data_IF_843123481007
#
_entry.id   IF_843123481007
#
_cell.length_a   1.000
_cell.length_b   1.000
_cell.length_c   1.000
_cell.angle_alpha   90.00
_cell.angle_beta   90.00
_cell.angle_gamma   90.00
#
_symmetry.space_group_name_H-M   'P 1'
#
loop_
_entity.id
_entity.type
_entity.pdbx_description
1 polymer ?
#
# COMPACT_ATOMS: atom_id res chain seq x y z
N UNK A 1 -42.14 -13.19 33.63
CA UNK A 1 -43.01 -13.49 33.05
C UNK A 1 -42.70 -12.41 32.01
N UNK A 2 -42.34 -13.24 30.71
CA UNK A 2 -42.83 -14.31 29.34
C UNK A 2 -42.93 -12.80 28.53
N UNK A 3 -42.01 -12.88 27.95
CA UNK A 3 -41.98 -13.46 26.18
C UNK A 3 -43.00 -13.20 25.40
N UNK A 4 -42.55 -11.97 24.54
CA UNK A 4 -42.05 -12.60 23.31
C UNK A 4 -43.29 -12.14 22.14
N UNK A 5 -42.54 -11.42 21.00
CA UNK A 5 -42.13 -12.04 19.36
C UNK A 5 -41.85 -10.74 19.00
N UNK A 6 -41.00 -11.42 17.53
CA UNK A 6 -40.13 -10.39 16.93
C UNK A 6 -40.91 -10.97 15.78
N UNK A 7 -40.85 -9.76 14.62
CA UNK A 7 -41.15 -10.39 12.92
C UNK A 7 -40.37 -8.99 12.18
N UNK A 8 -39.58 -9.41 11.27
CA UNK A 8 -39.23 -8.62 9.97
C UNK A 8 -40.04 -9.14 9.16
N UNK A 9 -40.31 -8.01 8.14
CA UNK A 9 -40.22 -7.92 6.68
C UNK A 9 -40.38 -6.69 6.01
N UNK A 10 -40.19 -7.09 4.80
CA UNK A 10 -39.05 -5.84 3.91
C UNK A 10 -40.59 -4.81 3.33
N UNK A 11 -39.58 -3.49 3.02
CA UNK A 11 -40.60 -2.45 2.16
C UNK A 11 -39.13 -1.56 1.44
N UNK A 12 -39.36 -2.14 0.50
CA UNK A 12 -38.41 -1.05 -0.43
C UNK A 12 -39.46 0.20 -1.15
N UNK A 13 -38.86 1.32 -0.47
CA UNK A 13 -39.35 2.15 -1.08
C UNK A 13 -38.08 3.15 -1.76
N UNK A 14 -37.94 2.91 -3.40
CA UNK A 14 -37.49 3.73 -3.90
C UNK A 14 -38.03 5.20 -4.05
N UNK A 15 -37.75 6.45 -3.68
CA UNK A 15 -37.98 7.74 -3.82
C UNK A 15 -37.86 8.10 -5.23
N UNK A 16 -38.60 7.99 -5.87
CA UNK A 16 -38.86 8.23 -7.40
C UNK A 16 -38.49 10.28 -7.19
N UNK A 17 -37.40 10.74 -7.50
CA UNK A 17 -37.33 12.03 -7.53
C UNK A 17 -38.33 12.27 -8.56
N UNK A 18 -39.53 13.09 -8.68
CA UNK A 18 -39.95 13.81 -9.85
C UNK A 18 -39.17 14.66 -10.37
N UNK A 19 -39.64 14.82 -11.97
CA UNK A 19 -38.26 16.33 -12.63
C UNK A 19 -38.37 17.48 -12.36
N UNK A 20 -39.62 18.04 -11.30
CA UNK A 20 -39.61 19.17 -10.69
C UNK A 20 -38.72 19.55 -9.70
N UNK A 21 -38.47 18.58 -8.64
CA UNK A 21 -37.52 19.18 -7.52
C UNK A 21 -35.83 18.78 -8.15
N UNK A 22 -35.92 17.94 -9.37
CA UNK A 22 -34.27 18.08 -9.97
C UNK A 22 -34.35 19.95 -10.55
N UNK A 23 -35.60 20.44 -11.01
CA UNK A 23 -35.33 21.80 -11.36
C UNK A 23 -35.25 23.26 -10.64
N UNK A 24 -35.36 22.56 -9.49
CA UNK A 24 -35.52 23.49 -8.13
C UNK A 24 -34.11 22.99 -7.58
N UNK A 25 -33.59 21.71 -7.58
CA UNK A 25 -31.69 21.64 -7.10
C UNK A 25 -30.94 22.86 -8.19
N UNK A 26 -30.90 22.82 -9.58
CA UNK A 26 -30.86 23.55 -10.51
C UNK A 26 -30.77 24.68 -10.44
N UNK A 27 -32.07 25.19 -10.21
CA UNK A 27 -32.27 26.95 -10.04
C UNK A 27 -31.17 27.93 -8.69
N UNK A 28 -30.72 26.96 -8.34
CA UNK A 28 -29.76 27.79 -7.21
C UNK A 28 -28.47 28.13 -6.98
N UNK A 29 -28.36 28.07 -8.73
CA UNK A 29 -26.85 27.97 -8.91
C UNK A 29 -26.47 29.01 -10.27
N UNK A 30 -27.67 29.99 -10.36
CA UNK A 30 -27.29 31.36 -11.10
C UNK A 30 -26.30 32.05 -10.17
N UNK A 31 -25.40 32.72 -10.91
CA UNK A 31 -24.23 33.54 -10.22
C UNK A 31 -25.28 35.39 -9.81
N UNK A 32 -26.05 35.03 -8.86
CA UNK A 32 -25.91 36.64 -8.50
C UNK A 32 -24.79 37.18 -7.94
N UNK A 33 -24.92 38.50 -8.78
CA UNK A 33 -23.71 39.35 -8.37
C UNK A 33 -22.88 39.64 -7.51
N UNK A 34 -22.50 38.02 -6.64
CA UNK A 34 -21.41 38.64 -5.61
C UNK A 34 -20.24 38.98 -6.09
N UNK A 35 -19.29 40.05 -5.34
CA UNK A 35 -18.00 39.91 -6.37
C UNK A 35 -17.51 39.04 -5.48
N UNK A 36 -16.80 38.13 -6.81
CA UNK A 36 -15.55 36.70 -6.75
C UNK A 36 -14.35 38.04 -5.89
N UNK A 37 -14.30 37.35 -4.78
CA UNK A 37 -12.87 37.40 -3.91
C UNK A 37 -11.96 37.07 -5.14
N UNK A 38 -10.72 38.11 -5.30
CA UNK A 38 -9.52 37.87 -5.57
C UNK A 38 -8.52 37.42 -5.10
N UNK A 39 -7.30 37.12 -5.80
CA UNK A 39 -6.05 36.46 -4.94
C UNK A 39 -5.63 37.89 -5.55
N UNK A 40 -4.65 37.99 -4.15
CA UNK A 40 -4.08 39.40 -3.80
C UNK A 40 -2.69 39.00 -4.19
N UNK A 41 -2.28 39.99 -5.16
CA UNK A 41 -1.30 40.46 -5.85
C UNK A 41 -0.23 41.19 -5.62
N UNK A 42 0.83 40.64 -5.84
CA UNK A 42 2.16 41.36 -5.10
C UNK A 42 2.14 43.28 -4.58
N UNK A 43 1.20 44.05 -5.61
CA UNK A 43 1.15 45.17 -6.12
C UNK A 43 -0.14 45.64 -4.47
N UNK A 44 -1.00 44.52 -4.69
CA UNK A 44 -2.04 44.86 -3.63
C UNK A 44 -1.75 44.76 -2.20
N UNK A 45 -0.82 43.41 -1.88
CA UNK A 45 -0.27 43.16 -0.59
C UNK A 45 0.63 43.92 0.32
N UNK A 46 0.38 44.16 1.23
CA UNK A 46 1.04 44.73 2.33
C UNK A 46 1.29 43.35 3.36
N UNK A 47 2.65 43.43 3.93
CA UNK A 47 3.50 42.67 4.58
C UNK A 47 2.66 42.73 5.79
N UNK A 48 2.49 43.55 6.74
CA UNK A 48 2.24 44.16 8.12
C UNK A 48 0.76 44.29 8.15
N UNK A 49 -0.01 43.87 7.20
CA UNK A 49 -1.73 43.94 7.00
C UNK A 49 -2.27 42.79 7.66
N UNK A 50 -3.15 42.52 8.59
CA UNK A 50 -3.83 41.70 8.69
C UNK A 50 -5.42 41.74 8.32
N UNK A 51 -5.02 40.64 6.91
CA UNK A 51 -6.75 40.51 6.02
C UNK A 51 -7.93 39.71 7.09
N UNK A 52 -8.91 40.04 7.15
CA UNK A 52 -9.85 39.63 7.53
C UNK A 52 -10.58 38.29 7.35
N UNK A 53 -10.66 37.14 8.18
CA UNK A 53 -10.81 36.01 7.69
C UNK A 53 -12.51 35.88 7.66
N UNK A 54 -13.54 36.45 8.57
CA UNK A 54 -14.88 36.96 8.97
C UNK A 54 -15.29 37.44 7.50
N UNK A 55 -14.48 38.32 7.39
CA UNK A 55 -15.32 39.57 6.21
C UNK A 55 -14.00 39.27 4.80
N UNK A 56 -13.67 38.29 4.18
CA UNK A 56 -12.69 38.18 3.42
C UNK A 56 -12.67 39.10 2.40
N UNK A 57 -11.67 40.09 1.84
CA UNK A 57 -11.69 40.79 0.58
C UNK A 57 -10.70 40.76 -0.43
N UNK A 58 -10.34 39.32 -0.08
CA UNK A 58 -9.58 38.09 -0.96
C UNK A 58 -9.79 37.13 -0.53
N UNK A 59 -9.07 35.86 -1.05
CA UNK A 59 -9.16 34.82 -1.02
C UNK A 59 -7.83 34.07 0.14
N UNK A 60 -8.11 33.38 0.94
CA UNK A 60 -7.27 32.98 2.19
C UNK A 60 -6.83 31.44 1.63
N UNK A 61 -5.83 30.88 1.62
CA UNK A 61 -5.43 29.78 1.82
C UNK A 61 -4.34 29.13 2.27
N UNK A 62 -4.15 27.56 3.09
CA UNK A 62 -3.38 27.29 4.01
C UNK A 62 -2.44 26.52 2.66
N UNK A 63 -1.14 27.20 2.50
CA UNK A 63 -0.11 26.05 2.05
C UNK A 63 0.70 25.18 2.92
N UNK A 64 0.69 23.64 2.63
CA UNK A 64 1.39 22.77 2.91
C UNK A 64 2.51 22.53 2.09
N UNK A 65 3.45 22.31 2.47
CA UNK A 65 5.11 21.93 1.65
C UNK A 65 5.62 20.66 2.33
N UNK A 66 5.93 19.72 1.28
CA UNK A 66 7.12 19.18 1.96
C UNK A 66 7.77 18.88 0.37
N UNK A 67 9.14 18.16 1.49
CA UNK A 67 10.57 17.71 0.58
C UNK A 67 10.58 16.17 0.78
N UNK A 68 10.56 15.50 -0.23
CA UNK A 68 10.87 13.87 -0.18
C UNK A 68 12.59 13.85 -1.37
N UNK A 69 12.95 12.36 -0.88
CA UNK A 69 14.04 12.19 -1.54
C UNK A 69 13.92 10.88 -2.22
N UNK A 70 14.40 10.60 -3.21
CA UNK A 70 13.86 9.31 -4.16
C UNK A 70 15.16 9.03 -4.29
N UNK A 71 15.70 7.52 -3.81
CA UNK A 71 16.55 7.03 -4.03
C UNK A 71 16.50 5.40 -4.76
N UNK A 72 14.88 5.13 -4.77
CA UNK A 72 14.68 4.37 -5.95
C UNK A 72 13.17 4.68 -6.37
N UNK A 73 12.66 3.58 -5.98
CA UNK A 73 10.66 3.45 -6.44
C UNK A 73 10.01 4.40 -5.58
N UNK A 74 10.23 4.61 -4.51
CA UNK A 74 9.70 5.70 -3.66
C UNK A 74 10.52 6.81 -3.27
N UNK A 75 9.88 7.24 -3.00
CA UNK A 75 10.17 8.83 -2.29
C UNK A 75 10.26 8.86 -0.62
N UNK A 76 11.20 8.92 -0.11
CA UNK A 76 11.14 9.00 1.60
C UNK A 76 11.16 10.52 1.93
N UNK A 77 10.06 10.69 2.98
CA UNK A 77 9.67 12.14 3.59
C UNK A 77 11.27 12.53 3.95
N UNK A 78 11.06 13.81 3.97
CA UNK A 78 12.58 14.51 4.55
C UNK A 78 12.07 15.22 5.17
N UNK A 79 11.58 16.46 5.06
CA UNK A 79 10.81 17.55 5.57
C UNK A 79 9.78 17.91 5.27
N UNK A 80 8.78 18.53 5.91
CA UNK A 80 7.58 19.42 5.62
C UNK A 80 7.21 20.17 6.95
N UNK A 81 6.47 21.52 6.50
CA UNK A 81 5.94 21.99 6.81
C UNK A 81 4.42 23.07 6.29
N UNK A 82 3.97 23.80 6.97
CA UNK A 82 2.51 24.64 6.76
C UNK A 82 2.81 25.94 6.81
N UNK A 83 2.56 26.65 5.72
CA UNK A 83 1.82 28.04 6.26
C UNK A 83 0.71 28.68 5.97
N UNK A 84 -0.20 28.73 7.50
CA UNK A 84 -1.33 29.18 7.47
C UNK A 84 -2.23 30.33 6.96
N UNK A 85 -3.43 30.64 6.47
CA UNK A 85 -4.07 31.69 6.21
C UNK A 85 -3.04 33.04 5.47
N UNK A 86 -2.27 32.13 4.10
CA UNK A 86 -1.49 32.82 3.13
C UNK A 86 -2.95 33.76 2.20
N UNK A 87 -2.63 34.56 2.12
CA UNK A 87 -3.31 35.69 1.16
C UNK A 87 -3.22 36.03 -0.34
N UNK A 88 -0.96 36.08 -0.34
CA UNK A 88 -0.94 36.56 -1.69
C UNK A 88 -0.91 35.04 -2.62
N UNK A 89 -0.96 35.73 -3.82
CA UNK A 89 -1.27 34.82 -5.01
C UNK A 89 -0.06 33.60 -4.93
N UNK A 90 -0.42 32.71 -5.37
CA UNK A 90 1.14 31.44 -4.92
C UNK A 90 1.96 31.66 -5.31
N UNK A 91 1.88 32.34 -6.78
CA UNK A 91 2.89 32.87 -7.80
C UNK A 91 3.85 34.05 -7.26
N UNK A 92 3.27 34.99 -6.41
CA UNK A 92 3.53 35.68 -5.75
C UNK A 92 4.57 35.72 -4.75
N UNK A 93 4.21 35.10 -4.02
CA UNK A 93 4.47 34.21 -2.38
C UNK A 93 5.44 33.36 -3.04
N UNK A 94 5.43 32.39 -3.84
CA UNK A 94 6.28 31.82 -4.60
C UNK A 94 8.10 32.89 -4.76
N UNK A 95 7.68 33.50 -5.47
CA UNK A 95 9.38 34.69 -5.75
C UNK A 95 9.59 34.96 -4.64
N UNK A 96 8.36 35.82 -3.83
CA UNK A 96 8.74 36.55 -2.77
C UNK A 96 9.36 35.63 -1.43
N UNK A 97 8.90 35.00 -1.65
CA UNK A 97 9.55 34.20 -0.01
C UNK A 97 9.55 33.00 0.04
N UNK A 98 9.11 32.00 -0.57
CA UNK A 98 8.60 30.58 -0.44
C UNK A 98 10.70 30.35 -1.09
N UNK A 99 10.36 30.77 -2.44
CA UNK A 99 11.96 29.92 -3.53
C UNK A 99 12.93 30.70 -2.59
N UNK A 100 13.76 31.50 -2.35
CA UNK A 100 14.79 31.47 -1.00
C UNK A 100 14.40 30.91 0.17
N UNK A 101 13.05 30.41 0.65
CA UNK A 101 13.28 29.95 1.47
C UNK A 101 13.70 28.29 1.45
N UNK A 102 13.07 27.80 0.25
CA UNK A 102 13.53 26.49 -0.27
C UNK A 102 15.21 26.33 -0.88
N UNK A 103 15.76 26.98 -1.48
CA UNK A 103 17.04 27.25 -1.29
C UNK A 103 17.91 27.10 -0.51
N UNK A 104 17.36 28.22 0.88
CA UNK A 104 17.90 27.89 2.20
C UNK A 104 17.76 27.05 2.38
N UNK A 105 16.44 25.99 2.83
CA UNK A 105 16.60 24.49 3.35
C UNK A 105 17.08 23.16 2.93
N UNK A 106 17.01 23.52 1.31
CA UNK A 106 18.23 22.99 0.80
C UNK A 106 19.82 23.34 0.77
N UNK A 107 20.49 24.16 1.34
CA UNK A 107 21.43 24.00 1.51
C UNK A 107 21.61 23.84 3.15
N UNK A 108 21.33 23.84 3.72
CA UNK A 108 21.03 24.10 5.10
C UNK A 108 21.05 21.84 5.34
N UNK A 109 19.94 21.18 4.56
CA UNK A 109 20.22 19.89 4.46
C UNK A 109 21.48 18.98 3.50
N UNK A 110 22.31 20.05 3.07
CA UNK A 110 23.18 19.47 2.53
C UNK A 110 24.27 19.42 3.06
N UNK A 111 24.30 20.84 4.30
CA UNK A 111 25.13 21.00 5.22
C UNK A 111 25.30 20.18 6.67
N UNK A 112 23.76 19.40 6.58
CA UNK A 112 23.67 18.25 7.72
C UNK A 112 23.89 17.23 7.45
N UNK A 113 24.36 16.98 5.90
CA UNK A 113 24.46 15.57 5.16
C UNK A 113 23.13 14.57 4.65
N UNK A 114 22.12 15.44 5.31
CA UNK A 114 20.56 14.94 4.78
C UNK A 114 20.48 14.29 3.32
N UNK A 115 21.21 15.73 2.51
CA UNK A 115 21.43 15.26 1.16
C UNK A 115 22.92 15.34 0.66
N UNK A 116 23.07 14.26 0.47
CA UNK A 116 24.60 14.38 -0.13
C UNK A 116 24.58 15.30 -1.23
N UNK A 117 25.64 16.39 -0.37
CA UNK A 117 26.27 17.61 -1.93
C UNK A 117 26.29 17.19 -3.35
N UNK A 118 25.71 18.13 -3.93
CA UNK A 118 25.65 18.17 -5.55
C UNK A 118 25.13 17.15 -6.14
N UNK A 119 24.73 15.93 -5.58
CA UNK A 119 24.54 14.60 -6.36
C UNK A 119 23.12 14.44 -6.42
N UNK A 120 22.25 15.51 -5.50
CA UNK A 120 20.86 15.78 -5.80
C UNK A 120 19.80 16.77 -6.24
N UNK A 121 19.60 16.64 -7.34
CA UNK A 121 18.37 17.84 -8.35
C UNK A 121 16.82 17.58 -7.91
N UNK A 122 16.19 18.80 -7.80
CA UNK A 122 14.78 18.56 -7.93
C UNK A 122 14.68 17.66 -9.35
N UNK A 123 13.28 16.89 -9.22
CA UNK A 123 13.25 15.83 -9.95
C UNK A 123 11.77 16.41 -11.02
N UNK A 124 11.06 16.10 -9.91
CA UNK A 124 9.77 16.42 -10.01
C UNK A 124 8.81 17.41 -8.94
N UNK A 125 8.01 18.19 -9.32
CA UNK A 125 6.90 19.30 -8.38
C UNK A 125 5.57 18.48 -8.52
N UNK A 126 5.03 18.22 -7.07
CA UNK A 126 3.62 17.80 -7.34
C UNK A 126 3.29 19.06 -6.81
N UNK A 127 1.89 19.59 -6.82
CA UNK A 127 0.94 20.43 -6.91
C UNK A 127 -0.12 19.94 -6.80
N UNK A 128 -0.67 20.16 -5.79
CA UNK A 128 -2.22 19.82 -5.22
C UNK A 128 -3.10 21.04 -4.47
N UNK A 129 -4.31 21.13 -4.99
CA UNK A 129 -5.67 22.59 -4.26
C UNK A 129 -6.40 21.45 -4.29
N UNK A 130 -7.03 21.56 -2.98
CA UNK A 130 -8.11 21.21 -2.39
C UNK A 130 -8.69 21.90 -1.59
N UNK A 131 -10.34 21.78 -1.63
CA UNK A 131 -11.26 22.74 -0.77
C UNK A 131 -12.18 21.88 -0.32
N UNK A 132 -12.37 22.09 0.95
CA UNK A 132 -13.43 21.27 2.02
C UNK A 132 -14.66 21.27 1.40
N UNK A 133 -14.80 19.50 1.32
CA UNK A 133 -16.44 19.47 0.91
C UNK A 133 -16.64 19.41 -0.45
N UNK A 134 -15.44 19.50 -1.44
CA UNK A 134 -15.57 19.52 -3.09
C UNK A 134 -14.31 19.01 -3.46
N UNK A 135 -14.60 17.35 -3.16
CA UNK A 135 -13.05 16.65 -3.73
C UNK A 135 -12.85 16.89 -5.24
N UNK A 136 -14.37 17.02 -6.04
CA UNK A 136 -14.33 17.45 -7.18
C UNK A 136 -14.15 18.72 -7.80
N UNK A 137 -13.41 19.23 -7.06
CA UNK A 137 -12.60 20.79 -7.57
C UNK A 137 -11.58 20.44 -7.43
N UNK A 138 -11.17 19.76 -6.88
CA UNK A 138 -9.45 19.36 -6.88
C UNK A 138 -8.26 19.61 -8.12
N UNK A 139 -7.15 20.04 -7.69
CA UNK A 139 -6.35 20.30 -9.09
C UNK A 139 -5.19 19.12 -8.57
N UNK A 140 -4.81 18.16 -9.30
CA UNK A 140 -3.78 17.64 -9.30
C UNK A 140 -2.69 18.02 -10.16
N UNK A 141 -1.19 18.54 -10.12
CA UNK A 141 -0.46 18.58 -11.45
C UNK A 141 0.95 18.33 -10.88
N UNK A 142 2.04 17.25 -11.95
CA UNK A 142 3.18 17.33 -11.66
C UNK A 142 3.85 18.14 -12.48
N UNK A 143 4.77 19.09 -12.21
CA UNK A 143 6.10 20.06 -13.24
C UNK A 143 7.31 18.92 -12.63
N UNK A 144 8.01 19.27 -14.23
CA UNK A 144 9.14 18.74 -14.16
C UNK A 144 10.32 20.19 -12.80
N UNK A 145 11.17 19.06 -12.59
CA UNK A 145 12.13 20.42 -11.56
C UNK A 145 10.94 21.38 -10.63
N UNK A 146 11.38 22.28 -10.50
CA UNK A 146 10.21 23.74 -10.02
C UNK A 146 9.69 24.29 -10.84
N UNK A 147 9.86 23.66 -12.19
CA UNK A 147 9.02 24.78 -13.32
C UNK A 147 7.50 24.43 -13.05
N UNK A 148 7.17 25.42 -12.23
CA UNK A 148 5.14 25.28 -11.93
C UNK A 148 4.96 26.41 -12.94
N UNK A 149 3.44 25.94 -13.32
CA UNK A 149 2.98 26.56 -14.83
C UNK A 149 2.35 27.93 -13.23
N UNK A 150 2.34 28.61 -12.75
CA UNK A 150 2.17 29.81 -11.86
C UNK A 150 0.59 30.19 -12.28
N UNK A 151 0.32 30.31 -13.64
CA UNK A 151 -0.97 31.01 -14.33
C UNK A 151 -2.24 29.72 -14.50
N UNK A 152 -1.74 28.84 -14.36
CA UNK A 152 -3.30 27.59 -13.89
C UNK A 152 -3.12 27.53 -12.83
N UNK A 153 -2.00 27.47 -11.54
CA UNK A 153 -2.49 27.37 -10.21
C UNK A 153 -3.05 28.40 -9.60
N UNK A 154 -2.58 29.78 -9.79
CA UNK A 154 -3.35 31.16 -9.45
C UNK A 154 -5.28 31.13 -10.18
N UNK A 155 -5.02 30.95 -11.51
CA UNK A 155 -6.35 30.68 -11.97
C UNK A 155 -7.50 29.61 -11.46
N UNK A 156 -6.84 28.67 -11.00
CA UNK A 156 -7.85 27.48 -10.49
C UNK A 156 -7.66 27.96 -8.93
N UNK A 157 -7.21 28.61 -8.56
CA UNK A 157 -7.34 29.51 -6.87
C UNK A 157 -7.96 30.35 -7.03
N UNK A 158 -8.41 31.14 -7.82
CA UNK A 158 -9.37 32.25 -7.92
C UNK A 158 -10.64 31.70 -8.53
N UNK A 159 -10.58 30.63 -9.14
CA UNK A 159 -12.00 29.63 -9.68
C UNK A 159 -12.69 29.41 -8.32
N UNK A 160 -11.86 28.93 -7.33
CA UNK A 160 -12.58 28.54 -6.01
C UNK A 160 -13.19 29.70 -5.70
N UNK A 161 -12.92 30.73 -6.01
CA UNK A 161 -14.20 31.91 -5.00
C UNK A 161 -15.01 32.43 -4.18
N UNK A 162 -15.89 31.23 -5.11
CA UNK A 162 -17.37 31.46 -4.30
C UNK A 162 -17.68 30.32 -3.27
N UNK A 163 -16.70 29.26 -3.52
CA UNK A 163 -16.79 27.90 -2.44
C UNK A 163 -15.85 28.68 -1.77
N UNK A 164 -14.97 29.62 -1.23
CA UNK A 164 -14.28 29.96 -0.35
C UNK A 164 -15.29 30.93 0.20
N UNK A 165 -15.53 32.19 0.06
CA UNK A 165 -17.39 32.76 0.45
C UNK A 165 -18.40 31.99 0.67
N UNK A 166 -18.28 30.85 0.69
CA UNK A 166 -19.57 30.03 1.46
C UNK A 166 -18.97 29.29 2.90
N UNK A 167 -17.22 29.97 3.12
CA UNK A 167 -16.66 29.76 4.43
C UNK A 167 -15.85 28.12 4.55
N UNK A 168 -15.31 27.67 3.49
CA UNK A 168 -15.19 26.49 2.86
C UNK A 168 -13.41 26.51 2.71
N UNK A 169 -12.69 25.64 3.36
CA UNK A 169 -11.27 25.83 3.37
C UNK A 169 -10.38 25.40 2.43
N UNK A 170 -9.66 26.27 1.61
CA UNK A 170 -8.70 26.07 0.64
C UNK A 170 -7.53 25.83 1.31
N UNK A 171 -6.73 24.66 0.66
CA UNK A 171 -5.50 24.21 1.13
C UNK A 171 -4.79 23.69 -0.39
N UNK A 172 -3.54 24.72 -0.36
CA UNK A 172 -2.77 24.15 -1.57
C UNK A 172 -1.45 23.35 -1.18
N UNK A 173 -1.09 22.49 -1.45
CA UNK A 173 0.12 21.94 -1.55
C UNK A 173 1.29 21.46 -2.31
N UNK A 174 2.62 21.69 -1.85
CA UNK A 174 3.69 21.49 -3.17
C UNK A 174 4.65 20.15 -2.25
N UNK A 175 4.92 19.61 -3.04
CA UNK A 175 5.33 18.45 -2.87
C UNK A 175 7.11 18.29 -3.29
N UNK A 176 8.18 18.56 -3.13
CA UNK A 176 9.59 18.51 -4.20
C UNK A 176 10.35 17.40 -3.96
N UNK A 177 10.30 16.39 -4.95
CA UNK A 177 10.85 15.44 -4.61
C UNK A 177 12.19 15.17 -5.89
N UNK A 178 13.43 14.86 -4.50
CA UNK A 178 14.50 15.27 -5.56
C UNK A 178 14.97 13.63 -5.67
N UNK A 179 15.76 13.72 -6.65
CA UNK A 179 16.67 12.33 -6.80
C UNK A 179 18.19 12.57 -7.29
N UNK A 180 18.64 11.53 -6.92
CA UNK A 180 20.82 11.36 -6.79
C UNK A 180 20.54 11.29 -8.32
N UNK A 181 21.66 12.47 -8.76
CA UNK A 181 22.49 12.75 -9.62
C UNK A 181 23.82 11.45 -9.97
N UNK A 182 23.50 10.38 -10.36
CA UNK A 182 24.24 9.44 -10.78
C UNK A 182 25.29 10.36 -11.75
N UNK A 183 26.36 10.67 -11.58
CA UNK A 183 27.57 10.92 -12.42
C UNK A 183 28.13 9.87 -13.26
N UNK A 184 27.73 10.19 -14.60
CA UNK A 184 28.18 9.23 -15.79
C UNK A 184 29.69 10.12 -16.04
N UNK A 185 30.75 9.70 -14.83
CA UNK A 185 31.99 10.31 -15.51
C UNK A 185 32.68 9.33 -16.62
N UNK A 186 32.48 10.08 -17.96
CA UNK A 186 33.00 9.30 -18.99
C UNK A 186 34.40 9.22 -18.46
N UNK A 187 35.07 8.09 -18.48
CA UNK A 187 35.71 7.96 -19.61
C UNK A 187 36.74 6.17 -19.69
N UNK A 188 36.35 5.58 -20.09
CA UNK A 188 37.28 4.30 -20.38
C UNK A 188 36.40 3.57 -22.23
N UNK A 189 37.86 3.88 -22.31
CA UNK A 189 38.01 3.04 -23.73
C UNK A 189 37.57 1.79 -23.96
N UNK A 190 37.09 1.39 -25.17
CA UNK A 190 36.46 0.30 -25.63
C UNK A 190 36.91 -0.98 -24.87
N UNK A 191 36.39 -1.95 -24.66
CA UNK A 191 36.39 -3.40 -24.98
C UNK A 191 34.92 -4.22 -24.46
N UNK A 192 34.58 -4.91 -25.20
CA UNK A 192 33.53 -6.39 -25.17
C UNK A 192 31.90 -5.90 -24.34
N UNK A 193 31.22 -5.13 -25.36
CA UNK A 193 29.56 -5.44 -24.37
C UNK A 193 29.81 -6.31 -23.30
N UNK A 194 29.98 -5.87 -22.29
CA UNK A 194 29.48 -6.71 -20.83
C UNK A 194 27.51 -6.25 -20.85
N UNK A 195 26.82 -7.52 -20.15
CA UNK A 195 25.79 -7.63 -20.12
C UNK A 195 25.69 -6.66 -18.87
N UNK A 196 24.71 -5.50 -18.70
CA UNK A 196 24.43 -4.63 -17.78
C UNK A 196 24.35 -5.43 -16.55
N UNK A 197 24.66 -4.51 -15.71
CA UNK A 197 24.90 -4.96 -14.27
C UNK A 197 23.28 -5.43 -13.26
N UNK A 198 22.32 -5.00 -14.41
CA UNK A 198 20.66 -5.00 -14.20
C UNK A 198 20.56 -6.49 -14.87
N UNK A 199 20.87 -6.66 -16.05
CA UNK A 199 20.88 -7.59 -16.58
C UNK A 199 21.43 -8.96 -15.84
N UNK A 200 22.74 -8.38 -15.19
CA UNK A 200 23.45 -10.04 -14.13
C UNK A 200 22.65 -9.97 -13.21
N UNK A 201 22.01 -9.27 -12.69
CA UNK A 201 21.39 -8.85 -11.11
C UNK A 201 19.53 -9.86 -11.11
N UNK A 202 19.27 -9.11 -13.05
CA UNK A 202 18.23 -10.10 -13.03
C UNK A 202 18.36 -11.80 -13.40
N UNK A 203 19.32 -12.06 -14.04
CA UNK A 203 19.47 -13.02 -14.17
C UNK A 203 20.27 -13.95 -12.58
N UNK A 204 21.05 -13.21 -11.98
CA UNK A 204 21.45 -13.96 -10.82
C UNK A 204 20.10 -13.78 -9.65
N UNK A 205 18.66 -12.48 -9.35
CA UNK A 205 17.35 -13.44 -9.18
C UNK A 205 16.57 -13.88 -9.93
N UNK A 206 16.97 -14.24 -10.82
CA UNK A 206 15.96 -15.33 -11.65
C UNK A 206 16.82 -16.87 -11.17
N UNK A 207 17.96 -16.77 -11.36
CA UNK A 207 18.93 -17.84 -10.98
C UNK A 207 18.82 -18.78 -9.46
N UNK A 208 18.71 -16.74 -8.00
CA UNK A 208 18.20 -17.59 -7.26
C UNK A 208 16.88 -18.22 -6.92
N UNK A 209 15.83 -17.38 -7.60
CA UNK A 209 15.02 -18.30 -7.92
C UNK A 209 14.45 -19.35 -8.38
N UNK A 210 15.13 -19.66 -9.49
CA UNK A 210 15.61 -20.98 -9.83
C UNK A 210 15.69 -22.03 -8.87
N UNK A 211 17.01 -21.82 -7.96
CA UNK A 211 17.55 -22.34 -7.09
C UNK A 211 16.35 -22.91 -5.85
N UNK A 212 15.83 -21.16 -5.44
CA UNK A 212 14.68 -21.82 -4.50
C UNK A 212 13.49 -22.47 -4.67
N UNK A 213 12.55 -22.51 -6.06
CA UNK A 213 12.01 -23.28 -6.33
C UNK A 213 12.49 -24.97 -6.89
N UNK A 214 13.59 -25.02 -6.74
CA UNK A 214 13.89 -26.39 -7.10
C UNK A 214 13.86 -27.09 -6.01
N UNK A 215 14.66 -25.96 -4.68
CA UNK A 215 14.81 -26.65 -3.29
C UNK A 215 13.51 -26.99 -2.66
N UNK A 216 12.06 -26.03 -2.77
CA UNK A 216 10.95 -26.03 -2.28
C UNK A 216 10.17 -27.14 -3.08
N UNK A 217 10.45 -27.27 -4.51
CA UNK A 217 9.58 -28.43 -5.25
C UNK A 217 10.06 -29.98 -4.68
N UNK A 218 11.77 -29.99 -4.67
CA UNK A 218 12.00 -31.45 -3.63
C UNK A 218 11.73 -31.73 -2.36
N UNK A 219 11.53 -30.29 -1.29
CA UNK A 219 11.18 -31.08 -0.09
C UNK A 219 9.83 -30.68 0.04
N UNK A 220 9.18 -30.81 -0.70
CA UNK A 220 7.45 -30.40 -1.09
C UNK A 220 6.99 -32.19 -0.84
N UNK A 221 6.47 -31.79 0.39
CA UNK A 221 5.35 -33.52 0.84
C UNK A 221 4.59 -33.67 -0.34
N UNK A 222 4.81 -34.84 -0.43
CA UNK A 222 4.03 -35.92 -1.34
C UNK A 222 3.24 -36.58 -0.71
N UNK A 223 2.93 -36.56 0.71
CA UNK A 223 2.05 -37.83 2.12
C UNK A 223 0.96 -37.40 1.84
N UNK A 224 -0.72 -37.60 1.27
CA UNK A 224 -2.01 -37.33 1.19
C UNK A 224 -2.17 -36.83 2.95
N UNK A 225 -1.88 -37.29 4.12
CA UNK A 225 -1.99 -37.43 5.32
C UNK A 225 -0.93 -37.01 6.22
N UNK A 226 -0.04 -35.96 5.54
CA UNK A 226 1.06 -35.73 6.30
C UNK A 226 0.96 -34.44 7.22
N UNK A 227 1.13 -34.56 8.52
CA UNK A 227 1.04 -33.63 9.60
C UNK A 227 1.96 -32.93 10.28
N UNK A 228 3.09 -32.69 9.06
CA UNK A 228 4.35 -32.14 9.15
C UNK A 228 4.22 -30.63 8.37
N UNK A 229 3.21 -30.37 7.67
CA UNK A 229 3.10 -29.14 7.18
C UNK A 229 3.75 -29.75 5.43
N UNK A 230 4.02 -28.40 4.99
CA UNK A 230 3.79 -28.33 3.11
C UNK A 230 5.40 -28.97 2.72
N UNK A 231 6.40 -28.83 3.67
CA UNK A 231 7.66 -29.04 3.40
C UNK A 231 8.06 -30.41 4.30
N UNK A 232 8.17 -31.37 4.29
CA UNK A 232 9.09 -32.54 4.82
C UNK A 232 10.16 -33.18 3.99
N UNK A 233 10.92 -33.45 5.03
CA UNK A 233 12.40 -34.33 4.70
C UNK A 233 12.12 -36.00 5.79
N UNK A 234 11.88 -36.76 4.88
CA UNK A 234 11.70 -38.02 5.41
C UNK A 234 12.83 -39.09 6.01
N UNK A 235 12.97 -39.46 6.48
CA UNK A 235 13.74 -40.30 7.09
C UNK A 235 14.49 -41.92 6.46
N UNK A 236 15.70 -42.16 6.97
CA UNK A 236 15.46 -43.54 6.05
C UNK A 236 14.65 -44.65 6.43
N UNK A 237 13.88 -44.66 7.59
CA UNK A 237 12.97 -45.02 8.10
C UNK A 237 11.59 -44.56 7.94
N UNK A 238 11.14 -43.93 6.80
CA UNK A 238 9.88 -43.26 6.45
C UNK A 238 9.19 -41.97 6.91
N UNK A 239 9.68 -42.07 8.22
CA UNK A 239 9.33 -40.46 9.01
C UNK A 239 9.35 -39.32 8.23
N UNK A 240 8.24 -38.63 8.24
CA UNK A 240 8.63 -37.35 7.58
C UNK A 240 8.74 -36.22 9.04
N UNK A 241 9.80 -35.76 8.49
CA UNK A 241 10.17 -34.70 9.71
C UNK A 241 9.30 -32.76 8.98
N UNK A 242 9.28 -31.85 9.61
CA UNK A 242 8.47 -30.84 8.92
C UNK A 242 9.94 -29.95 8.55
N UNK A 243 10.30 -29.32 8.11
CA UNK A 243 10.76 -27.94 7.47
C UNK A 243 10.21 -27.07 7.49
N UNK A 244 11.07 -25.66 8.51
CA UNK A 244 10.89 -24.84 8.68
C UNK A 244 11.52 -23.67 7.66
N UNK A 245 10.77 -22.41 7.39
CA UNK A 245 11.52 -21.59 6.88
C UNK A 245 13.44 -21.50 6.84
N UNK A 246 13.48 -21.34 7.83
CA UNK A 246 15.28 -21.03 8.77
C UNK A 246 16.04 -22.18 7.80
N UNK A 247 15.42 -23.74 8.05
CA UNK A 247 15.82 -24.53 7.88
C UNK A 247 15.86 -24.93 6.59
N UNK A 248 14.82 -24.58 5.74
CA UNK A 248 15.27 -24.54 4.04
C UNK A 248 16.30 -23.43 3.31
N UNK A 249 16.27 -22.23 4.23
CA UNK A 249 17.41 -21.24 4.29
C UNK A 249 18.68 -21.82 4.53
N UNK A 250 18.85 -22.47 5.50
CA UNK A 250 19.68 -23.45 6.00
C UNK A 250 20.83 -24.61 4.73
N UNK A 251 19.62 -25.10 3.97
CA UNK A 251 19.76 -25.97 3.42
C UNK A 251 20.40 -25.32 1.73
N UNK A 252 19.83 -24.10 1.47
CA UNK A 252 20.01 -23.25 0.23
C UNK A 252 21.42 -22.99 0.44
N UNK A 253 21.31 -22.43 1.26
CA UNK A 253 22.94 -21.90 1.81
C UNK A 253 23.99 -22.98 1.15
N UNK A 254 23.41 -23.50 2.06
CA UNK A 254 24.11 -25.23 1.79
C UNK A 254 24.56 -25.29 0.53
N UNK A 255 23.65 -25.77 -0.01
CA UNK A 255 23.87 -25.73 -1.86
C UNK A 255 24.39 -24.37 -2.44
N UNK A 256 24.65 -23.56 -2.03
CA UNK A 256 25.37 -22.42 -2.60
C UNK A 256 26.53 -22.30 -2.40
N UNK A 257 27.13 -22.78 -0.35
CA UNK A 257 28.65 -23.25 -0.51
C UNK A 257 29.18 -24.45 -0.89
N UNK A 258 28.78 -25.04 -1.74
CA UNK A 258 28.53 -26.16 -2.09
C UNK A 258 29.43 -26.06 -3.83
N UNK A 259 28.69 -25.39 -4.58
CA UNK A 259 28.98 -25.10 -5.90
C UNK A 259 29.88 -24.97 -6.06
N UNK A 260 30.31 -25.83 -7.30
CA UNK A 260 31.57 -25.79 -7.60
C UNK A 260 32.26 -24.66 -8.42
N UNK A 261 33.58 -24.60 -8.60
CA UNK A 261 34.13 -23.31 -9.61
C UNK A 261 33.83 -23.55 -10.64
N UNK A 262 32.71 -22.76 -11.76
CA UNK A 262 32.41 -23.03 -13.17
C UNK A 262 31.08 -23.79 -13.31
N UNK A 263 30.25 -24.43 -11.80
CA UNK A 263 29.08 -24.96 -11.85
C UNK A 263 28.05 -23.47 -12.06
N UNK A 264 27.06 -23.60 -13.07
CA UNK A 264 25.92 -22.11 -12.55
C UNK A 264 24.80 -22.93 -11.73
N UNK A 265 24.26 -22.04 -11.06
CA UNK A 265 23.56 -22.18 -9.90
C UNK A 265 21.67 -23.11 -10.70
N UNK A 266 21.91 -23.17 -11.53
CA UNK A 266 20.75 -24.19 -12.48
C UNK A 266 21.36 -25.39 -12.91
N UNK A 267 22.47 -26.00 -12.51
CA UNK A 267 23.10 -27.16 -12.89
C UNK A 267 23.40 -27.89 -11.58
N UNK A 268 23.13 -27.41 -10.55
CA UNK A 268 23.50 -27.79 -9.28
C UNK A 268 22.43 -28.92 -8.97
N UNK A 269 23.10 -29.69 -8.46
CA UNK A 269 21.88 -31.11 -7.70
C UNK A 269 21.16 -30.66 -6.55
N UNK A 270 20.42 -30.70 -6.37
CA UNK A 270 19.28 -30.65 -5.25
C UNK A 270 19.78 -32.37 -4.45
N UNK A 271 19.55 -33.35 -4.60
CA UNK A 271 19.81 -34.34 -3.95
C UNK A 271 21.58 -34.31 -3.51
N UNK A 272 21.85 -33.07 -2.95
CA UNK A 272 23.05 -33.23 -1.76
C UNK A 272 22.75 -33.65 -0.26
N UNK A 273 23.37 -34.34 -0.30
CA UNK A 273 23.38 -34.57 1.21
C UNK A 273 22.72 -33.63 2.44
N UNK A 274 22.36 -33.60 3.09
CA UNK A 274 22.16 -32.35 3.75
C UNK A 274 22.91 -32.84 5.05
N UNK A 275 23.63 -31.83 5.75
CA UNK A 275 24.39 -31.26 6.61
C UNK A 275 24.19 -32.60 7.93
N UNK A 276 24.26 -33.43 8.90
CA UNK A 276 23.88 -33.55 9.54
C UNK A 276 23.81 -32.44 10.96
N UNK A 277 24.44 -31.58 10.78
CA UNK A 277 23.77 -30.02 11.55
C UNK A 277 22.55 -29.62 11.54
N UNK A 278 22.04 -29.55 10.59
CA UNK A 278 20.61 -29.28 10.03
C UNK A 278 19.45 -30.65 10.39
N UNK A 279 19.55 -31.86 9.74
CA UNK A 279 18.81 -32.55 10.54
C UNK A 279 19.17 -32.77 11.60
N UNK A 280 20.12 -32.90 12.48
CA UNK A 280 19.99 -32.60 13.93
C UNK A 280 18.96 -31.69 14.58
N UNK A 281 19.09 -30.86 14.16
CA UNK A 281 18.14 -29.09 14.06
C UNK A 281 16.07 -29.76 14.12
N UNK A 282 16.37 -30.52 12.79
CA UNK A 282 15.21 -31.01 12.18
C UNK A 282 14.48 -32.10 13.25
N UNK A 283 15.28 -32.74 13.28
CA UNK A 283 14.75 -33.80 14.27
C UNK A 283 14.69 -33.47 15.85
N UNK A 284 15.44 -32.88 15.78
CA UNK A 284 15.42 -32.30 17.66
C UNK A 284 13.88 -31.24 17.64
N UNK A 285 14.04 -30.41 16.67
CA UNK A 285 12.49 -29.79 16.83
C UNK A 285 11.23 -30.54 16.66
N UNK A 286 11.41 -31.98 15.61
CA UNK A 286 10.22 -32.59 15.75
C UNK A 286 10.02 -33.38 17.12
N UNK A 287 10.93 -33.42 17.49
CA UNK A 287 11.10 -34.25 19.40
C UNK A 287 10.45 -33.33 20.35
N UNK A 288 10.72 -32.02 20.16
CA UNK A 288 9.67 -30.90 20.95
C UNK A 288 8.98 -30.66 20.82
N UNK A 289 8.28 -30.54 19.44
CA UNK A 289 6.71 -31.07 19.44
C UNK A 289 5.81 -32.11 19.45
N UNK A 290 6.50 -32.88 19.82
CA UNK A 290 6.16 -34.36 20.39
C UNK A 290 5.65 -34.32 22.08
N UNK A 291 7.31 -33.71 22.58
CA UNK A 291 6.92 -33.36 24.06
C UNK A 291 5.60 -32.52 24.50
N UNK A 292 5.41 -31.43 23.66
CA UNK A 292 4.71 -30.60 24.23
C UNK A 292 3.20 -30.27 24.01
N UNK A 293 3.04 -31.67 23.04
CA UNK A 293 1.89 -32.36 23.18
C UNK A 293 1.41 -32.90 24.39
N UNK A 294 2.00 -33.84 25.50
CA UNK A 294 1.28 -33.74 26.56
C UNK A 294 1.18 -33.21 28.24
N UNK A 295 1.57 -31.96 27.93
CA UNK A 295 1.85 -31.58 29.16
C UNK A 295 1.63 -29.54 28.82
N UNK A 296 0.21 -28.91 28.47
CA UNK A 296 -0.27 -28.24 29.71
C UNK A 296 -1.83 -27.72 29.78
N UNK A 297 -2.40 -28.68 30.28
CA UNK A 297 -3.98 -28.27 31.04
C UNK A 297 -3.48 -28.14 32.20
N UNK A 298 -3.29 -26.83 32.97
CA UNK A 298 -3.14 -26.51 34.28
C UNK A 298 -4.23 -25.72 34.93
N UNK A 299 -5.92 -26.31 34.56
CA UNK A 299 -6.55 -25.36 34.48
C UNK A 299 -7.54 -26.05 34.73
N UNK A 300 -7.84 -27.82 34.75
CA UNK A 300 -8.62 -27.74 35.21
C UNK A 300 -8.61 -29.21 36.08
N UNK A 301 -8.74 -29.05 37.11
CA UNK A 301 -9.69 -29.87 38.47
C UNK A 301 -11.07 -29.54 38.64
N UNK A 302 -11.71 -30.00 38.23
CA UNK A 302 -13.30 -30.12 38.68
C UNK A 302 -14.02 -29.13 38.50
N UNK A 303 -15.23 -28.92 37.93
CA UNK A 303 -16.26 -30.34 38.13
C UNK A 303 -16.98 -29.89 36.82
N UNK A 304 -17.93 -30.81 36.47
CA UNK A 304 -18.99 -31.41 35.62
C UNK A 304 -19.92 -29.53 35.32
N UNK A 305 -19.96 -29.51 34.10
CA UNK A 305 -21.29 -29.25 33.83
C UNK A 305 -21.35 -28.41 32.30
N UNK A 306 -22.24 -29.08 31.22
CA UNK A 306 -22.34 -29.18 29.90
C UNK A 306 -22.52 -28.08 29.20
N UNK A 307 -22.10 -27.63 28.44
CA UNK A 307 -22.17 -26.66 27.37
C UNK A 307 -20.44 -25.69 26.79
N UNK A 308 -19.31 -26.21 27.15
CA UNK A 308 -17.97 -25.57 26.83
C UNK A 308 -18.77 -25.20 24.65
N UNK A 309 -19.38 -23.95 25.05
CA UNK A 309 -18.94 -23.27 23.94
C UNK A 309 -17.00 -22.54 23.88
N UNK A 310 -16.80 -23.15 22.65
CA UNK A 310 -15.44 -22.98 21.86
C UNK A 310 -14.67 -21.63 22.23
N UNK A 311 -13.66 -21.81 22.62
CA UNK A 311 -12.53 -21.04 22.12
C UNK A 311 -12.37 -20.69 20.22
N UNK A 312 -12.94 -19.91 19.53
CA UNK A 312 -12.75 -19.75 18.57
C UNK A 312 -11.76 -19.23 18.22
N UNK A 313 -10.46 -19.56 18.27
CA UNK A 313 -9.51 -19.18 17.14
C UNK A 313 -9.87 -19.23 15.60
N UNK A 314 -10.58 -18.44 14.96
CA UNK A 314 -11.43 -17.86 13.55
C UNK A 314 -9.75 -18.39 12.22
N UNK A 315 -9.19 -19.92 12.57
CA UNK A 315 -8.59 -19.92 11.55
C UNK A 315 -9.39 -20.75 10.58
N UNK A 316 -9.48 -20.83 8.89
CA UNK A 316 -9.99 -20.90 8.25
C UNK A 316 -9.83 -22.40 7.70
N UNK A 317 -10.36 -23.69 8.60
CA UNK A 317 -10.39 -25.16 7.91
C UNK A 317 -10.45 -25.13 6.61
N UNK A 318 -9.67 -26.59 5.82
CA UNK A 318 -9.59 -26.41 4.70
C UNK A 318 -8.33 -26.38 3.75
N UNK A 319 -8.47 -26.72 2.15
CA UNK A 319 -7.16 -26.30 1.10
C UNK A 319 -7.20 -24.62 1.19
N UNK A 320 -6.10 -24.31 1.55
CA UNK A 320 -6.35 -22.64 1.53
C UNK A 320 -6.44 -21.92 0.04
N UNK A 321 -5.75 -23.21 -1.14
CA UNK A 321 -5.94 -22.55 -2.15
C UNK A 321 -7.69 -22.42 -2.74
N UNK A 322 -8.09 -23.81 -2.54
CA UNK A 322 -9.19 -23.65 -2.76
C UNK A 322 -10.26 -22.80 -2.08
N UNK A 323 -10.03 -22.63 -0.49
CA UNK A 323 -10.66 -21.45 -0.19
C UNK A 323 -10.54 -19.69 -0.48
N UNK A 324 -9.22 -19.77 -1.18
CA UNK A 324 -9.19 -18.12 -1.61
C UNK A 324 -9.73 -18.20 -3.22
N UNK A 325 -9.99 -19.68 -3.55
CA UNK A 325 -10.69 -20.20 -5.10
C UNK A 325 -12.73 -19.55 -5.13
N UNK A 326 -12.83 -20.14 -3.90
CA UNK A 326 -14.06 -20.02 -3.52
C UNK A 326 -14.25 -18.55 -3.07
N UNK A 327 -13.52 -18.06 -2.54
CA UNK A 327 -13.79 -16.60 -2.09
C UNK A 327 -13.68 -15.30 -3.40
N UNK A 328 -12.95 -15.68 -3.80
CA UNK A 328 -13.23 -14.74 -5.39
C UNK A 328 -14.23 -15.36 -6.25
N UNK A 329 -14.59 -16.33 -6.30
CA UNK A 329 -15.33 -16.99 -6.88
C UNK A 329 -17.09 -16.43 -6.24
N UNK A 330 -17.17 -15.88 -4.61
CA UNK A 330 -18.19 -16.01 -4.52
C UNK A 330 -18.02 -14.04 -4.04
N UNK A 331 -17.17 -13.44 -3.77
CA UNK A 331 -16.58 -11.99 -4.48
C UNK A 331 -17.55 -10.89 -5.80
N UNK A 332 -17.45 -12.09 -6.66
CA UNK A 332 -18.38 -11.86 -7.80
C UNK A 332 -19.38 -11.96 -7.99
N UNK A 333 -20.16 -13.04 -6.71
CA UNK A 333 -21.47 -13.02 -7.24
C UNK A 333 -22.25 -12.21 -6.27
N UNK A 334 -21.57 -11.38 -5.63
CA UNK A 334 -22.17 -9.92 -4.52
C UNK A 334 -22.11 -8.87 -5.37
N UNK A 335 -21.94 -8.84 -6.47
CA UNK A 335 -22.09 -7.30 -7.16
C UNK A 335 -22.83 -7.75 -8.45
N UNK A 336 -23.89 -6.61 -8.94
CA UNK A 336 -24.40 -7.21 -10.16
C UNK A 336 -23.84 -5.92 -11.34
N UNK A 337 -23.12 -5.18 -11.00
CA UNK A 337 -22.44 -3.85 -11.95
C UNK A 337 -21.55 -4.61 -12.60
N UNK A 338 -20.86 -4.68 -13.68
CA UNK A 338 -20.27 -5.20 -14.74
C UNK A 338 -18.70 -4.27 -14.55
N UNK A 339 -18.75 -3.09 -14.59
CA UNK A 339 -17.55 -2.75 -13.92
C UNK A 339 -17.08 -2.76 -12.97
N UNK A 340 -17.90 -2.80 -11.96
CA UNK A 340 -17.82 -3.62 -10.50
C UNK A 340 -16.73 -4.59 -10.26
N UNK A 341 -17.30 -5.74 -11.08
CA UNK A 341 -17.04 -7.27 -11.64
C UNK A 341 -15.53 -7.25 -11.78
N UNK A 342 -15.73 -6.32 -12.97
CA UNK A 342 -14.28 -6.18 -13.81
C UNK A 342 -13.05 -5.56 -12.83
N UNK A 343 -13.22 -4.51 -11.79
CA UNK A 343 -12.66 -4.18 -10.78
C UNK A 343 -12.12 -5.26 -9.55
N UNK A 344 -13.01 -6.55 -9.45
CA UNK A 344 -13.00 -7.19 -8.37
C UNK A 344 -12.12 -8.54 -9.03
N UNK A 345 -12.26 -8.84 -10.04
CA UNK A 345 -11.50 -9.75 -10.83
C UNK A 345 -10.17 -9.38 -10.91
N UNK A 346 -9.90 -7.97 -11.01
CA UNK A 346 -8.16 -7.32 -11.04
C UNK A 346 -8.05 -7.21 -9.45
N UNK A 347 -8.45 -7.28 -8.18
CA UNK A 347 -8.31 -7.92 -6.96
C UNK A 347 -7.99 -9.23 -7.14
N UNK A 348 -9.18 -10.42 -7.36
CA UNK A 348 -8.92 -11.71 -7.31
C UNK A 348 -7.29 -12.33 -8.18
N UNK A 349 -7.17 -11.52 -8.92
CA UNK A 349 -5.96 -12.25 -9.71
C UNK A 349 -5.03 -11.62 -8.86
N UNK A 350 -4.67 -10.60 -8.44
CA UNK A 350 -3.88 -9.81 -7.73
C UNK A 350 -3.48 -10.71 -6.13
N UNK A 351 -4.45 -11.40 -5.95
CA UNK A 351 -4.55 -12.41 -4.24
C UNK A 351 -4.46 -13.48 -5.00
N UNK A 352 -4.58 -14.15 -6.15
CA UNK A 352 -4.02 -15.46 -6.71
C UNK A 352 -2.63 -15.19 -6.68
N UNK A 353 -2.58 -14.39 -7.81
CA UNK A 353 -0.94 -14.30 -8.05
C UNK A 353 0.42 -13.95 -6.90
N UNK A 354 -0.07 -13.35 -5.86
CA UNK A 354 0.28 -13.33 -4.47
C UNK A 354 0.35 -13.97 -3.62
N UNK A 355 -0.24 -14.87 -3.80
CA UNK A 355 -0.73 -15.72 -2.74
C UNK A 355 -1.53 -15.64 -1.76
N UNK A 356 -2.15 -14.92 -1.20
CA UNK A 356 -2.79 -13.78 -0.30
C UNK A 356 -4.00 -14.97 0.23
N UNK A 357 -3.41 -15.21 1.08
CA UNK A 357 -4.06 -16.71 1.77
C UNK A 357 -5.36 -16.06 2.47
N UNK A 358 -7.02 -16.44 2.95
CA UNK A 358 -7.42 -15.90 3.37
C UNK A 358 -6.99 -15.22 5.02
N UNK A 359 -6.72 -16.59 5.98
CA UNK A 359 -5.85 -16.01 6.89
C UNK A 359 -4.54 -15.13 6.91
N UNK A 360 -3.62 -14.84 6.01
CA UNK A 360 -3.10 -13.73 5.68
C UNK A 360 -4.18 -12.24 5.47
N UNK A 361 -4.47 -12.59 4.85
CA UNK A 361 -5.69 -11.43 4.67
C UNK A 361 -6.47 -10.72 6.26
N UNK A 362 -6.86 -11.40 6.87
CA UNK A 362 -7.17 -11.72 7.95
C UNK A 362 -6.47 -10.67 9.07
N UNK A 363 -5.30 -11.65 9.19
CA UNK A 363 -4.13 -11.41 9.86
C UNK A 363 -3.57 -9.63 9.77
N UNK A 364 -3.45 -9.55 8.65
CA UNK A 364 -2.97 -8.43 7.72
C UNK A 364 -3.66 -7.61 6.70
N UNK A 365 -4.88 -6.95 7.41
CA UNK A 365 -5.80 -6.39 6.26
C UNK A 365 -5.50 -5.46 5.94
N UNK A 366 -4.52 -4.32 6.77
CA UNK A 366 -3.89 -3.02 6.27
C UNK A 366 -2.94 -3.05 5.28
N UNK A 367 -1.96 -4.19 5.26
CA UNK A 367 -0.74 -4.70 4.69
C UNK A 367 -0.87 -5.00 3.21
N UNK A 368 -2.38 -5.86 3.26
CA UNK A 368 -2.82 -6.66 2.09
C UNK A 368 -3.45 -5.56 1.12
N UNK A 369 -4.46 -4.49 1.68
CA UNK A 369 -5.21 -3.84 0.96
C UNK A 369 -4.14 -3.07 0.03
N UNK A 370 -2.96 -2.43 1.36
CA UNK A 370 -2.10 -1.85 0.47
C UNK A 370 -1.23 -2.14 -0.79
N UNK A 371 -1.07 -3.03 -0.83
CA UNK A 371 0.36 -4.19 -1.81
C UNK A 371 -1.28 -4.34 -2.87
N UNK A 372 -2.76 -4.13 -3.17
CA UNK A 372 -3.78 -4.86 -3.98
C UNK A 372 -3.40 -3.36 -4.24
N UNK A 373 -3.55 -2.17 -3.86
CA UNK A 373 -3.82 -0.68 -4.36
C UNK A 373 -2.08 -0.60 -5.28
N UNK A 374 -0.94 -0.82 -4.73
CA UNK A 374 0.55 -0.76 -5.43
C UNK A 374 0.56 -1.64 -6.44
N UNK A 375 -0.92 -3.09 -6.89
CA UNK A 375 -0.66 -3.73 -7.97
C UNK A 375 -1.83 -3.56 -9.19
N UNK A 376 -2.13 -2.10 -8.60
CA UNK A 376 -3.39 -1.54 -9.67
C UNK A 376 -4.61 -2.07 -9.43
N UNK A 377 -4.96 -2.15 -8.06
CA UNK A 377 -6.49 -2.32 -7.82
C UNK A 377 -6.61 -1.02 -7.27
N UNK A 378 -8.37 -0.47 -7.50
CA UNK A 378 -8.30 0.64 -6.84
C UNK A 378 -8.96 0.44 -5.48
N UNK A 379 -8.26 2.15 -4.38
CA UNK A 379 -8.43 1.53 -2.90
C UNK A 379 -9.73 1.23 -2.94
N UNK A 380 -10.82 1.50 -2.99
CA UNK A 380 -11.86 1.29 -2.65
C UNK A 380 -12.35 -0.36 -2.55
N UNK A 381 -12.00 -0.84 -3.75
CA UNK A 381 -12.03 -2.44 -4.05
C UNK A 381 -11.20 -3.13 -3.01
N UNK A 382 -9.89 -2.74 -3.09
CA UNK A 382 -9.04 -3.24 -2.05
C UNK A 382 -9.29 -3.12 -0.79
N UNK A 383 -10.52 -2.55 -0.24
CA UNK A 383 -10.46 -2.19 1.06
C UNK A 383 -11.68 -3.23 1.39
N UNK A 384 -12.96 -2.84 -0.09
CA UNK A 384 -13.85 -4.26 0.46
C UNK A 384 -13.57 -5.83 0.06
N UNK A 385 -12.59 -5.77 -0.86
CA UNK A 385 -12.14 -7.19 -0.93
C UNK A 385 -11.37 -7.96 0.55
N UNK A 386 -10.63 -7.03 1.54
CA UNK A 386 -10.06 -7.40 2.44
C UNK A 386 -11.19 -7.44 3.76
N UNK A 387 -12.08 -6.32 3.99
CA UNK A 387 -13.23 -6.47 4.72
C UNK A 387 -14.38 -7.90 4.25
N UNK A 388 -14.07 -8.07 3.33
CA UNK A 388 -15.41 -9.02 2.80
C UNK A 388 -14.94 -10.47 3.09
N UNK A 389 -13.69 -10.89 3.50
CA UNK A 389 -13.41 -11.98 3.90
C UNK A 389 -13.76 -12.64 5.45
N UNK A 390 -13.99 -11.22 6.04
CA UNK A 390 -15.08 -11.85 7.44
C UNK A 390 -16.28 -12.10 7.42
N UNK A 391 -17.20 -11.76 6.43
CA UNK A 391 -18.51 -11.65 6.01
C UNK A 391 -18.39 -12.73 5.09
N UNK A 392 -17.63 -13.49 4.25
CA UNK A 392 -17.59 -14.59 3.38
C UNK A 392 -17.40 -15.78 4.52
N UNK A 393 -16.62 -15.88 5.63
CA UNK A 393 -16.57 -16.80 6.99
C UNK A 393 -17.92 -17.12 7.80
N UNK A 394 -18.74 -15.99 7.84
CA UNK A 394 -19.75 -15.97 8.28
C UNK A 394 -21.19 -16.27 7.48
N UNK A 395 -21.28 -16.64 6.42
CA UNK A 395 -21.86 -17.17 5.51
C UNK A 395 -21.51 -18.48 5.03
N UNK A 396 -20.43 -19.01 5.60
CA UNK A 396 -19.55 -20.48 5.13
C UNK A 396 -20.43 -20.91 6.66
N UNK A 397 -20.14 -20.28 7.75
CA UNK A 397 -20.57 -21.47 8.87
C UNK A 397 -22.39 -21.29 8.99
N UNK A 398 -23.37 -20.61 8.27
CA UNK A 398 -24.63 -20.74 8.21
C UNK A 398 -25.33 -21.42 6.79
N UNK A 399 -24.20 -21.91 6.00
CA UNK A 399 -24.70 -23.26 5.17
C UNK A 399 -23.83 -24.26 5.29
#
# INVERSE_FOLDING_TARGET
MENIDFDWLDGDYALNLTPELAQLAERVDQPSGEHALPLLRLSGWKSDKQYDKNNPVCIHYDLRWKISQRENIRARHVCSDTDPDLVLAPSDFWKVKFQARLESLIQEMKDEGKLQGDSYTCDETIVEISIERSPQRRLTKRYKKVAINWQEVDNHLEGLSDLFSKGRKITFSMEFVYKEVTCDSTTAKGKKKKKSATEAQKLQRAADAGLWARVYEHYRCRGNYCKQGPHCWSDERGNHHSLLSGQLEDIVRHIKDNIKEGETEEDVNIDIEIPSRILKNVVDNSRKRKADGITNCRHCKTRVSANSEGCDTGDIEGDRHAKLEEYCTWSLTQVGSDRWRSALQTANKVAMDQFLELNTILQHPKVVAELMVKRGVQPGIALQFVSNVQRFQREEQKS
#
